data_IF_455202178119
#
_entry.id   IF_455202178119
#
_cell.length_a   1.000
_cell.length_b   1.000
_cell.length_c   1.000
_cell.angle_alpha   90.00
_cell.angle_beta   90.00
_cell.angle_gamma   90.00
#
_symmetry.space_group_name_H-M   'P 1'
#
loop_
_entity.id
_entity.type
_entity.pdbx_description
1 polymer ?
#
# COMPACT_ATOMS: atom_id res chain seq x y z
N UNK A 1 -23.44 -15.09 11.02
CA UNK A 1 -22.98 -14.43 9.98
C UNK A 1 -21.19 -14.75 9.63
N UNK A 2 -20.92 -15.33 8.42
CA UNK A 2 -19.38 -15.31 8.18
C UNK A 2 -18.80 -14.24 8.00
N UNK A 3 -17.76 -13.90 8.77
CA UNK A 3 -16.97 -12.64 8.47
C UNK A 3 -16.56 -12.36 6.89
N UNK A 4 -15.91 -11.34 6.61
CA UNK A 4 -15.86 -11.37 4.88
C UNK A 4 -13.99 -11.98 4.99
N UNK A 5 -13.61 -12.80 3.86
CA UNK A 5 -12.47 -13.70 3.66
C UNK A 5 -11.39 -13.11 4.00
N UNK A 6 -11.39 -11.34 3.48
CA UNK A 6 -10.43 -10.55 3.64
C UNK A 6 -9.97 -10.07 4.81
N UNK A 7 -10.52 -10.05 5.59
CA UNK A 7 -10.44 -9.79 7.02
C UNK A 7 -9.61 -10.80 8.05
N UNK A 8 -8.95 -12.09 7.82
CA UNK A 8 -8.06 -12.62 7.73
C UNK A 8 -6.70 -12.66 7.65
N UNK A 9 -6.67 -11.79 6.18
CA UNK A 9 -5.11 -11.33 5.86
C UNK A 9 -5.00 -10.24 5.94
N UNK A 10 -5.79 -9.04 5.53
CA UNK A 10 -5.12 -7.95 6.15
C UNK A 10 -6.05 -7.18 6.51
N UNK A 11 -5.88 -5.84 6.90
CA UNK A 11 -6.87 -4.78 7.83
C UNK A 11 -7.30 -3.68 6.68
N UNK A 12 -8.65 -3.03 7.07
CA UNK A 12 -9.43 -2.64 5.91
C UNK A 12 -8.84 -1.26 5.25
N UNK A 13 -8.14 -0.82 5.80
CA UNK A 13 -7.20 0.31 4.80
C UNK A 13 -6.54 -0.86 3.89
N UNK A 14 -5.91 -1.77 4.03
CA UNK A 14 -5.18 -2.48 2.64
C UNK A 14 -6.03 -2.45 1.62
N UNK A 15 -6.75 -3.46 2.32
CA UNK A 15 -8.38 -4.19 1.89
C UNK A 15 -9.04 -2.79 0.68
N UNK A 16 -8.96 -1.47 0.98
CA UNK A 16 -9.56 -0.46 0.43
C UNK A 16 -8.63 -0.17 -0.76
N UNK A 17 -7.38 0.00 -0.18
CA UNK A 17 -6.43 0.45 -0.93
C UNK A 17 -6.20 -1.10 -2.58
N UNK A 18 -6.31 -2.05 -2.20
CA UNK A 18 -6.11 -2.77 -3.60
C UNK A 18 -7.29 -3.07 -3.93
N UNK A 19 -8.80 -2.79 -3.65
CA UNK A 19 -9.60 -2.57 -4.41
C UNK A 19 -9.72 -1.19 -5.63
N UNK A 20 -9.37 -0.08 -4.52
CA UNK A 20 -8.92 1.17 -4.95
C UNK A 20 -7.91 1.15 -6.57
N UNK A 21 -6.94 0.39 -6.36
CA UNK A 21 -6.14 -0.27 -7.46
C UNK A 21 -6.36 -1.08 -8.92
N UNK A 22 -7.50 -1.70 -8.23
CA UNK A 22 -8.23 -2.80 -9.28
C UNK A 22 -8.55 -1.57 -10.22
N UNK A 23 -9.89 -0.91 -9.35
CA UNK A 23 -10.69 0.16 -9.51
C UNK A 23 -9.97 1.30 -10.77
N UNK A 24 -8.97 1.26 -10.61
CA UNK A 24 -8.23 2.62 -11.35
C UNK A 24 -7.85 1.62 -12.86
N UNK A 25 -7.07 0.42 -12.77
CA UNK A 25 -6.70 -0.50 -13.79
C UNK A 25 -7.87 -0.42 -14.68
N UNK A 26 -9.01 -0.35 -14.56
CA UNK A 26 -10.48 -0.92 -15.55
C UNK A 26 -10.69 0.64 -16.15
N UNK A 27 -10.45 1.68 -15.73
CA UNK A 27 -10.25 3.33 -16.14
C UNK A 27 -10.34 3.40 -17.59
N UNK A 28 -10.99 4.30 -18.42
CA UNK A 28 -9.97 4.60 -19.65
C UNK A 28 -8.90 5.35 -19.49
N UNK A 29 -7.61 5.59 -20.60
CA UNK A 29 -6.57 5.93 -20.08
C UNK A 29 -7.10 7.52 -19.80
N UNK A 30 -7.69 8.14 -20.51
CA UNK A 30 -8.12 9.55 -20.26
C UNK A 30 -7.85 9.77 -18.41
N UNK A 31 -8.52 9.23 -17.67
CA UNK A 31 -9.05 9.41 -16.26
C UNK A 31 -8.23 8.26 -15.73
N UNK A 32 -7.97 7.30 -16.75
CA UNK A 32 -6.43 6.34 -15.96
C UNK A 32 -5.55 6.85 -15.22
N UNK A 33 -5.04 7.76 -16.06
CA UNK A 33 -3.64 8.35 -15.97
C UNK A 33 -3.33 9.29 -15.06
N UNK A 34 -4.97 10.42 -14.81
CA UNK A 34 -5.06 10.95 -13.35
C UNK A 34 -5.27 10.67 -12.11
N UNK A 35 -6.08 9.33 -12.30
CA UNK A 35 -6.14 8.12 -11.19
C UNK A 35 -5.19 7.55 -10.37
N UNK A 36 -4.22 6.98 -10.99
CA UNK A 36 -2.95 6.43 -11.34
C UNK A 36 -1.90 7.72 -10.07
N UNK A 37 -2.04 8.44 -10.78
CA UNK A 37 -0.88 9.67 -10.36
C UNK A 37 -1.16 9.79 -8.73
N UNK A 38 -2.47 9.51 -8.35
CA UNK A 38 -2.79 9.56 -6.85
C UNK A 38 -2.75 8.48 -6.15
N UNK A 39 -2.50 7.10 -6.94
CA UNK A 39 -2.06 5.97 -5.96
C UNK A 39 -0.29 6.03 -5.75
N UNK A 40 0.73 6.90 -6.55
CA UNK A 40 1.66 7.20 -6.30
C UNK A 40 2.21 7.28 -5.13
N UNK A 41 2.82 6.59 -3.68
CA UNK A 41 3.36 6.86 -2.44
C UNK A 41 5.15 6.46 -2.97
N UNK A 42 5.23 7.43 -2.19
CA UNK A 42 7.11 7.47 -2.04
C UNK A 42 7.39 7.97 -0.71
N UNK A 43 6.84 6.60 0.32
CA UNK A 43 7.42 6.80 1.67
C UNK A 43 8.38 6.41 1.61
N UNK A 44 9.16 7.65 2.95
CA UNK A 44 10.37 6.49 4.04
C UNK A 44 10.38 6.78 5.09
N UNK A 45 10.54 6.05 6.06
CA UNK A 45 9.97 5.72 7.47
C UNK A 45 11.72 5.34 8.01
N UNK A 46 11.94 5.52 9.00
CA UNK A 46 13.12 5.13 10.34
C UNK A 46 12.15 4.60 11.34
N UNK A 47 12.83 3.43 11.98
CA UNK A 47 11.91 3.16 13.43
C UNK A 47 12.89 3.58 14.34
N UNK A 48 12.22 4.56 15.13
CA UNK A 48 13.56 5.11 16.39
C UNK A 48 13.57 4.06 17.66
N UNK A 49 14.41 3.43 18.26
CA UNK A 49 14.27 2.69 19.43
C UNK A 49 15.39 3.16 20.28
N UNK A 50 15.01 3.56 21.77
CA UNK A 50 16.15 3.82 22.81
C UNK A 50 16.38 5.02 22.30
N UNK A 51 15.85 5.70 21.58
CA UNK A 51 16.10 7.31 21.35
C UNK A 51 17.06 7.30 19.80
N UNK A 52 17.82 6.35 19.58
CA UNK A 52 18.26 5.76 18.36
C UNK A 52 17.69 5.94 17.01
N UNK A 53 18.01 6.63 16.36
CA UNK A 53 17.57 6.04 14.60
C UNK A 53 17.93 5.22 14.16
N UNK A 54 16.88 4.35 13.62
CA UNK A 54 17.32 2.71 12.90
C UNK A 54 18.06 3.29 11.78
N UNK A 55 17.79 2.43 10.72
CA UNK A 55 17.80 2.96 9.24
C UNK A 55 16.52 3.57 8.61
N UNK A 56 17.29 3.91 7.67
CA UNK A 56 16.06 4.54 6.55
C UNK A 56 15.40 3.79 5.46
N UNK A 57 14.25 3.41 5.88
CA UNK A 57 14.16 2.27 4.78
C UNK A 57 13.13 2.79 3.65
N UNK A 58 13.23 2.11 2.51
CA UNK A 58 12.12 3.11 1.93
C UNK A 58 11.36 2.20 1.57
N UNK A 59 9.80 2.36 1.82
CA UNK A 59 8.78 1.57 1.89
C UNK A 59 7.99 0.70 0.97
N UNK A 60 8.46 1.19 -0.52
CA UNK A 60 8.53 0.05 -1.66
C UNK A 60 9.74 -0.82 -1.49
N UNK A 61 10.57 -0.99 -1.22
CA UNK A 61 11.42 -1.54 -1.08
C UNK A 61 11.51 -2.44 0.07
N UNK A 62 10.68 -2.44 1.10
CA UNK A 62 10.55 -3.00 2.29
C UNK A 62 9.22 -4.24 2.00
N UNK A 63 8.32 -3.08 1.23
CA UNK A 63 6.73 -4.09 0.83
C UNK A 63 7.30 -5.98 -0.06
N UNK A 64 8.74 -5.38 -0.73
CA UNK A 64 9.17 -6.06 -1.74
C UNK A 64 9.47 -7.20 -0.97
N UNK A 65 10.49 -7.01 0.21
CA UNK A 65 11.16 -8.04 0.92
C UNK A 65 10.18 -8.69 1.21
N UNK A 66 8.99 -8.49 1.84
CA UNK A 66 8.07 -9.60 2.45
C UNK A 66 7.48 -10.45 1.67
N UNK A 67 7.64 -10.05 0.11
CA UNK A 67 6.93 -11.18 -1.02
C UNK A 67 8.38 -11.75 -0.86
N UNK A 68 9.28 -11.83 -0.64
CA UNK A 68 10.27 -13.29 -1.06
C UNK A 68 10.34 -14.22 -0.06
#
# INVERSE_FOLDING_TARGET
MSAASWRAHFTFNKYTSIAARATREVLKEEQRATAERRGYMALRYQEWKEGKAGDNVNMAEAEKKQQQ
#
